data_IF_808686240322
#
_entry.id   IF_808686240322
#
_cell.length_a   1.000
_cell.length_b   1.000
_cell.length_c   1.000
_cell.angle_alpha   90.00
_cell.angle_beta   90.00
_cell.angle_gamma   90.00
#
_symmetry.space_group_name_H-M   'P 1'
#
loop_
_entity.id
_entity.type
_entity.pdbx_description
1 polymer ?
#
# COMPACT_ATOMS: atom_id res chain seq x y z
N UNK A 1 -1.25 6.99 -19.31
CA UNK A 1 -0.38 7.41 -19.63
C UNK A 1 -0.06 7.35 -18.12
N UNK A 2 -0.64 7.62 -17.13
CA UNK A 2 -0.34 7.77 -15.80
C UNK A 2 0.33 6.25 -15.17
N UNK A 3 -0.05 4.69 -15.59
CA UNK A 3 0.24 3.70 -15.09
C UNK A 3 1.32 3.30 -15.20
N UNK A 4 1.76 3.74 -17.03
CA UNK A 4 2.92 3.65 -17.45
C UNK A 4 4.11 4.08 -16.44
N UNK A 5 3.68 5.88 -16.25
CA UNK A 5 4.71 6.31 -15.44
C UNK A 5 4.99 5.74 -13.67
N UNK A 6 3.64 6.13 -13.21
CA UNK A 6 3.95 4.77 -12.03
C UNK A 6 4.51 3.60 -11.91
N UNK A 7 4.59 2.75 -12.82
CA UNK A 7 5.00 1.32 -13.56
C UNK A 7 7.16 1.93 -13.19
N UNK A 8 7.15 2.86 -14.00
CA UNK A 8 8.34 3.63 -13.98
C UNK A 8 9.08 3.94 -12.87
N UNK A 9 8.36 4.61 -11.76
CA UNK A 9 8.71 4.76 -10.88
C UNK A 9 8.85 3.61 -9.75
N UNK A 10 8.15 2.55 -10.00
CA UNK A 10 7.98 1.48 -9.05
C UNK A 10 9.51 0.54 -9.90
N UNK A 11 9.65 0.39 -10.56
CA UNK A 11 10.95 0.09 -11.49
C UNK A 11 12.31 0.30 -10.52
N UNK A 12 12.54 1.62 -10.52
CA UNK A 12 13.70 2.13 -10.13
C UNK A 12 13.35 1.85 -8.63
N UNK A 13 13.20 1.68 -7.83
CA UNK A 13 13.68 0.67 -6.19
C UNK A 13 13.12 -1.05 -6.58
N UNK A 14 14.53 -1.68 -6.26
CA UNK A 14 14.59 -2.86 -6.64
C UNK A 14 14.11 -3.65 -5.38
N UNK A 15 14.30 -3.28 -4.33
CA UNK A 15 14.19 -3.78 -3.02
C UNK A 15 12.88 -3.19 -1.98
N UNK A 16 12.05 -4.01 -1.86
CA UNK A 16 11.21 -3.39 -0.65
C UNK A 16 11.92 -3.88 0.96
N UNK A 17 12.53 -2.51 1.47
CA UNK A 17 12.90 -2.64 3.19
C UNK A 17 12.33 -1.68 3.63
N UNK A 18 11.94 -2.61 5.18
CA UNK A 18 11.12 -1.38 5.77
C UNK A 18 11.94 -0.42 6.57
N UNK A 19 13.50 -0.35 5.65
CA UNK A 19 14.23 0.91 6.58
C UNK A 19 14.63 2.12 5.08
N UNK A 20 13.94 1.43 3.96
CA UNK A 20 14.19 2.74 2.92
C UNK A 20 12.33 2.79 2.48
N UNK A 21 12.08 3.46 3.09
CA UNK A 21 10.64 3.85 3.04
C UNK A 21 10.03 3.93 1.43
N UNK A 22 11.17 4.77 0.61
CA UNK A 22 10.47 5.13 -0.62
C UNK A 22 10.21 3.72 -2.08
N UNK A 23 11.35 2.98 -1.50
CA UNK A 23 11.42 1.68 -1.86
C UNK A 23 10.02 0.62 -1.33
N UNK A 24 10.16 0.80 -0.18
CA UNK A 24 8.46 0.03 -0.08
C UNK A 24 7.32 0.67 -0.24
N UNK A 25 7.18 1.88 -0.27
CA UNK A 25 5.81 2.73 -0.93
C UNK A 25 5.93 2.32 -2.35
N UNK A 26 6.86 1.84 -3.41
CA UNK A 26 6.97 1.74 -4.39
C UNK A 26 6.83 0.26 -5.14
N UNK A 27 7.64 -0.46 -4.32
CA UNK A 27 6.67 -1.87 -3.93
C UNK A 27 4.79 -2.20 -3.60
N UNK A 28 4.48 -1.69 -2.86
CA UNK A 28 3.30 -1.36 -2.39
C UNK A 28 2.41 -0.82 -3.78
N UNK A 29 3.07 -0.08 -4.25
CA UNK A 29 1.55 0.37 -5.33
C UNK A 29 2.26 -0.32 -6.77
N UNK A 30 3.24 -0.66 -6.85
CA UNK A 30 3.23 -2.12 -8.09
C UNK A 30 2.78 -3.34 -8.00
N UNK A 31 2.99 -3.93 -6.38
CA UNK A 31 1.61 -4.67 -6.47
C UNK A 31 0.24 -4.20 -6.47
N UNK A 32 -0.20 -3.25 -6.00
CA UNK A 32 -1.43 -2.70 -6.35
C UNK A 32 -1.88 -2.96 -8.00
N UNK A 33 -1.33 -1.70 -8.67
CA UNK A 33 -1.37 -1.84 -10.31
C UNK A 33 -1.63 -3.74 -10.65
N UNK A 34 -0.68 -4.64 -10.01
CA UNK A 34 -0.86 -5.94 -10.33
C UNK A 34 -1.99 -6.34 -10.09
N UNK A 35 -2.60 -5.72 -9.10
CA UNK A 35 -3.92 -6.50 -8.44
C UNK A 35 -5.31 -5.66 -9.10
N UNK A 36 -5.05 -4.41 -9.76
CA UNK A 36 -5.75 -3.98 -10.27
C UNK A 36 -6.08 -4.42 -11.82
N UNK A 37 -4.82 -5.15 -12.72
CA UNK A 37 -4.91 -5.86 -14.02
C UNK A 37 -5.42 -6.93 -13.57
N UNK A 38 -5.52 -7.83 -12.27
CA UNK A 38 -6.06 -9.10 -11.90
C UNK A 38 -7.68 -8.69 -12.20
N UNK A 39 -8.36 -7.74 -11.12
CA UNK A 39 -9.41 -7.39 -11.05
C UNK A 39 -10.29 -7.26 -12.74
N UNK A 40 -9.21 -6.62 -13.70
CA UNK A 40 -9.68 -6.12 -14.73
C UNK A 40 -9.56 -7.37 -15.67
N UNK A 41 -9.15 -8.25 -15.62
CA UNK A 41 -9.11 -9.86 -16.31
C UNK A 41 -10.39 -10.66 -15.29
N UNK A 42 -10.69 -10.44 -13.74
CA UNK A 42 -12.01 -11.21 -13.43
C UNK A 42 -13.09 -10.42 -14.18
N UNK A 43 -13.13 -9.37 -13.92
CA UNK A 43 -14.81 -8.45 -14.35
C UNK A 43 -15.34 -9.11 -15.78
N UNK A 44 -13.88 -8.69 -16.66
CA UNK A 44 -13.83 -8.51 -18.22
C UNK A 44 -14.35 -9.85 -19.17
N UNK A 45 -12.84 -10.78 -18.81
CA UNK A 45 -12.32 -12.29 -18.97
C UNK A 45 -13.82 -13.13 -18.68
N UNK A 46 -13.15 -12.99 -17.17
CA UNK A 46 -14.54 -14.37 -16.17
C UNK A 46 -15.74 -14.34 -16.00
N UNK A 47 -15.98 -12.58 -16.37
CA UNK A 47 -17.62 -12.20 -15.84
C UNK A 47 -17.85 -12.87 -14.25
N UNK A 48 -16.76 -12.75 -13.68
CA UNK A 48 -16.81 -13.03 -12.09
C UNK A 48 -17.33 -12.00 -11.38
N UNK A 49 -18.60 -11.72 -10.87
CA UNK A 49 -18.89 -10.30 -10.20
C UNK A 49 -18.38 -10.45 -8.91
N UNK A 50 -18.29 -11.74 -8.32
CA UNK A 50 -18.08 -11.93 -6.30
C UNK A 50 -16.65 -11.94 -6.49
N UNK A 51 -15.88 -12.13 -7.18
CA UNK A 51 -14.53 -12.22 -6.64
C UNK A 51 -14.08 -10.70 -7.15
N UNK A 52 -14.62 -10.35 -8.49
CA UNK A 52 -14.40 -8.49 -9.04
C UNK A 52 -14.48 -7.53 -7.61
N UNK A 53 -16.27 -7.89 -6.75
CA UNK A 53 -16.24 -7.23 -5.75
C UNK A 53 -15.46 -7.47 -4.91
N UNK A 54 -15.06 -8.40 -4.30
CA UNK A 54 -13.48 -8.57 -3.11
C UNK A 54 -12.36 -8.39 -3.62
N UNK A 55 -11.83 -8.28 -4.28
CA UNK A 55 -10.65 -7.44 -5.20
C UNK A 55 -11.19 -5.98 -5.23
N UNK A 56 -12.17 -5.50 -5.21
CA UNK A 56 -12.26 -4.19 -5.08
C UNK A 56 -12.26 -3.57 -3.38
N UNK A 57 -13.00 -4.12 -3.06
CA UNK A 57 -12.63 -4.19 -1.00
C UNK A 57 -11.65 -4.06 -0.61
N UNK A 58 -10.56 -5.36 -1.57
CA UNK A 58 -9.77 -5.10 -0.92
C UNK A 58 -8.29 -3.58 -1.59
N UNK A 59 -8.36 -3.37 -2.81
CA UNK A 59 -8.23 -2.17 -3.32
C UNK A 59 -8.62 -0.90 -2.59
N UNK A 60 -10.13 -0.51 -2.45
CA UNK A 60 -10.77 0.28 -1.26
C UNK A 60 -9.63 0.51 -0.05
N UNK A 61 -9.18 -0.59 0.77
CA UNK A 61 -8.40 -0.19 1.89
C UNK A 61 -7.31 0.10 1.42
N UNK A 62 -6.22 -0.80 0.24
CA UNK A 62 -5.21 -0.47 0.12
C UNK A 62 -4.74 1.19 -0.34
N UNK A 63 -5.48 1.71 -0.63
CA UNK A 63 -6.18 3.12 -0.87
C UNK A 63 -6.18 4.05 -0.12
N UNK A 64 -7.33 3.63 0.65
CA UNK A 64 -7.48 4.51 2.56
C UNK A 64 -6.01 4.10 3.02
N UNK A 65 -5.27 2.95 3.43
CA UNK A 65 -4.37 2.85 4.05
C UNK A 65 -2.90 3.78 3.29
N UNK A 66 -2.95 3.62 1.88
CA UNK A 66 -2.05 4.68 1.28
C UNK A 66 -1.89 5.74 1.82
N UNK A 67 -3.32 6.19 1.55
CA UNK A 67 -3.56 8.07 1.84
C UNK A 67 -3.30 8.16 3.63
N UNK A 68 -3.68 7.30 4.04
CA UNK A 68 -3.12 7.61 6.07
C UNK A 68 -2.19 7.39 6.24
N UNK A 69 -0.82 6.41 5.99
CA UNK A 69 0.05 6.34 5.79
C UNK A 69 1.11 7.11 5.18
N UNK A 70 0.87 7.34 3.93
CA UNK A 70 2.12 7.49 2.98
C UNK A 70 1.83 9.14 2.35
N UNK A 71 0.35 9.62 2.65
CA UNK A 71 0.21 10.95 2.25
C UNK A 71 0.32 11.98 3.86
N UNK A 72 0.32 11.52 4.82
CA UNK A 72 0.86 12.09 5.84
C UNK A 72 2.02 12.59 5.83
N UNK A 73 1.50 14.53 6.24
CA UNK A 73 3.05 15.30 5.23
C UNK A 73 3.67 15.30 6.92
N UNK A 74 3.30 14.90 7.69
CA UNK A 74 4.35 15.22 8.99
C UNK A 74 5.33 13.98 8.58
N UNK A 75 6.77 14.21 8.80
CA UNK A 75 7.57 12.92 8.21
C UNK A 75 7.70 12.04 9.58
N UNK A 76 7.72 12.36 10.60
CA UNK A 76 8.23 12.12 11.97
C UNK A 76 6.50 11.15 11.84
N UNK A 77 5.50 11.66 12.11
CA UNK A 77 4.19 10.75 12.00
C UNK A 77 4.09 9.87 11.04
N UNK A 78 4.53 10.03 10.22
CA UNK A 78 4.49 9.11 8.52
C UNK A 78 5.36 7.85 9.16
N UNK A 79 6.19 8.33 9.34
CA UNK A 79 7.31 7.14 9.57
C UNK A 79 6.79 6.40 10.75
N UNK A 80 6.24 7.05 12.01
CA UNK A 80 5.53 6.45 12.84
C UNK A 80 4.33 5.20 12.49
N UNK A 81 3.42 5.62 11.80
CA UNK A 81 2.33 5.00 10.90
C UNK A 81 2.87 3.79 10.31
N UNK A 82 3.97 3.89 8.94
CA UNK A 82 4.43 2.95 8.47
C UNK A 82 5.07 2.44 9.32
N UNK A 83 5.83 2.13 10.39
CA UNK A 83 6.49 0.86 11.44
C UNK A 83 5.66 0.20 12.15
N UNK A 84 4.59 0.96 12.54
CA UNK A 84 2.89 0.28 13.32
C UNK A 84 2.77 -0.35 12.22
N UNK A 85 2.10 0.23 11.45
CA UNK A 85 1.58 -0.32 9.69
C UNK A 85 2.08 -2.04 9.40
N UNK A 86 3.66 -1.75 9.45
CA UNK A 86 4.19 -3.04 9.07
C UNK A 86 4.45 -3.53 10.36
N UNK A 87 4.40 -3.49 11.52
CA UNK A 87 4.28 -4.60 12.76
C UNK A 87 3.08 -5.57 13.04
N UNK A 88 2.13 -4.24 12.78
CA UNK A 88 0.56 -5.06 12.67
C UNK A 88 0.18 -5.69 12.26
N UNK A 89 0.97 -5.59 10.65
CA UNK A 89 0.59 -6.40 9.61
C UNK A 89 1.71 -7.61 9.86
N UNK A 90 2.45 -7.91 10.21
CA UNK A 90 3.33 -8.90 10.54
C UNK A 90 3.04 -9.81 11.10
N UNK A 91 2.79 -9.68 12.57
CA UNK A 91 2.51 -9.67 13.93
C UNK A 91 0.85 -10.72 13.45
N UNK A 92 0.28 -10.48 12.95
CA UNK A 92 -1.29 -11.02 12.57
C UNK A 92 -0.83 -12.58 11.49
N UNK A 93 0.37 -11.73 10.41
CA UNK A 93 0.92 -13.06 9.86
C UNK A 93 1.45 -14.29 10.67
N UNK A 94 2.15 -14.06 11.47
CA UNK A 94 2.79 -14.75 12.75
C UNK A 94 1.67 -15.43 12.84
N UNK A 95 0.41 -14.95 13.51
CA UNK A 95 -0.22 -15.44 14.21
C UNK A 95 -1.21 -16.97 13.32
N UNK A 96 -1.08 -16.60 11.86
CA UNK A 96 -1.95 -17.76 11.41
C UNK A 96 -0.45 -18.43 10.77
N UNK A 97 0.72 -18.34 10.82
CA UNK A 97 1.46 -19.49 9.99
C UNK A 97 1.77 -20.70 11.08
N UNK A 98 1.58 -21.30 11.07
CA UNK A 98 2.15 -22.50 11.82
C UNK A 98 3.39 -22.41 12.54
N UNK A 99 3.23 -22.61 13.80
CA UNK A 99 4.87 -22.34 14.53
C UNK A 99 5.53 -23.41 14.63
N UNK A 100 5.10 -24.73 13.80
CA UNK A 100 5.81 -25.94 14.63
C UNK A 100 5.51 -26.59 12.83
N UNK A 101 6.53 -27.15 12.38
CA UNK A 101 6.87 -28.15 11.07
C UNK A 101 5.80 -28.99 11.22
N UNK A 102 5.10 -29.20 10.09
CA UNK A 102 3.92 -30.24 9.23
C UNK A 102 4.62 -31.67 9.75
N UNK A 103 3.63 -32.20 10.33
CA UNK A 103 3.52 -33.16 11.49
C UNK A 103 3.91 -34.45 10.23
N UNK A 104 5.08 -35.68 10.15
CA UNK A 104 5.21 -36.66 9.63
C UNK A 104 3.76 -37.30 9.40
N UNK A 105 3.76 -37.95 8.43
CA UNK A 105 2.89 -38.72 7.47
C UNK A 105 1.55 -37.69 7.17
N UNK A 106 1.22 -36.43 7.37
CA UNK A 106 0.25 -35.50 6.57
C UNK A 106 0.19 -35.07 5.41
N UNK A 107 1.76 -35.35 5.02
CA UNK A 107 2.30 -35.51 3.45
C UNK A 107 3.26 -36.15 2.53
N UNK A 108 3.54 -36.23 1.58
CA UNK A 108 4.83 -36.72 1.26
C UNK A 108 5.89 -36.18 1.61
N UNK A 109 7.34 -36.73 1.88
CA UNK A 109 7.98 -35.49 2.43
C UNK A 109 8.57 -34.87 1.62
N UNK A 110 8.71 -34.74 0.19
CA UNK A 110 9.64 -33.65 -0.14
C UNK A 110 8.31 -32.26 -0.24
N UNK A 111 7.38 -32.67 -0.62
CA UNK A 111 6.28 -32.05 -0.15
C UNK A 111 6.26 -30.85 1.12
N UNK A 112 6.08 -31.98 2.20
CA UNK A 112 6.46 -31.63 3.17
C UNK A 112 7.38 -31.24 3.72
N UNK A 113 8.90 -30.98 3.51
CA UNK A 113 10.02 -30.74 3.66
C UNK A 113 10.28 -28.80 2.77
N UNK A 114 9.76 -29.19 1.20
CA UNK A 114 9.13 -27.58 0.71
C UNK A 114 7.87 -26.75 1.51
N UNK A 115 7.19 -26.96 2.19
CA UNK A 115 6.13 -26.38 2.76
C UNK A 115 6.69 -25.91 4.15
N UNK A 116 7.61 -26.89 5.07
CA UNK A 116 8.26 -26.02 6.24
C UNK A 116 9.27 -25.48 5.85
N UNK A 117 10.06 -25.42 4.63
CA UNK A 117 10.86 -24.58 4.31
C UNK A 117 10.48 -23.37 4.17
N UNK A 118 9.10 -23.08 3.42
CA UNK A 118 8.18 -21.89 3.34
C UNK A 118 7.61 -21.12 4.56
N UNK A 119 7.84 -21.99 5.29
CA UNK A 119 6.65 -21.47 6.40
C UNK A 119 7.87 -20.86 7.73
N UNK A 120 9.35 -21.72 7.62
CA UNK A 120 10.53 -20.78 7.87
C UNK A 120 10.87 -19.94 7.06
N UNK A 121 11.03 -19.58 6.18
CA UNK A 121 11.22 -18.48 5.14
C UNK A 121 10.26 -17.01 6.16
N UNK A 122 8.95 -17.68 5.28
CA UNK A 122 8.09 -16.74 5.85
C UNK A 122 8.13 -15.87 7.46
N UNK A 123 8.09 -17.01 8.39
CA UNK A 123 8.37 -16.65 9.70
C UNK A 123 9.62 -15.74 9.96
N UNK A 124 10.80 -15.67 9.48
CA UNK A 124 12.14 -15.12 9.77
C UNK A 124 12.18 -14.15 8.95
N UNK A 125 11.39 -13.75 7.62
CA UNK A 125 11.27 -12.72 6.87
C UNK A 125 10.00 -11.83 7.70
N UNK A 126 9.40 -12.20 8.27
CA UNK A 126 8.08 -10.88 9.24
C UNK A 126 8.94 -10.75 10.61
N UNK A 127 9.40 -11.73 11.39
CA UNK A 127 10.49 -10.89 12.24
C UNK A 127 11.68 -10.76 11.95
N UNK A 128 12.29 -10.51 10.65
CA UNK A 128 13.06 -9.28 10.29
C UNK A 128 12.74 -8.03 9.99
N UNK A 129 11.35 -8.08 9.00
CA UNK A 129 10.72 -6.75 9.25
C UNK A 129 10.24 -5.84 10.02
N UNK A 130 10.03 -7.04 11.36
CA UNK A 130 9.76 -6.31 12.90
C UNK A 130 10.82 -5.67 13.56
N UNK A 131 11.87 -6.23 13.33
CA UNK A 131 12.82 -6.05 13.93
C UNK A 131 13.18 -4.36 13.37
N UNK A 132 13.52 -4.55 12.24
CA UNK A 132 13.65 -2.78 11.22
C UNK A 132 13.13 -2.13 11.85
N UNK A 133 11.72 -2.53 11.76
CA UNK A 133 10.21 -1.54 12.37
C UNK A 133 10.59 -0.94 13.60
N UNK A 134 11.21 -2.01 14.75
CA UNK A 134 11.54 -1.40 15.84
C UNK A 134 12.42 -0.79 16.13
N UNK A 135 13.66 -0.72 15.30
CA UNK A 135 14.80 0.12 15.25
C UNK A 135 14.65 1.39 14.76
N UNK A 136 13.61 1.26 13.57
CA UNK A 136 13.26 2.81 13.04
C UNK A 136 12.46 3.51 14.35
N UNK A 137 11.73 2.95 14.91
CA UNK A 137 10.65 3.36 16.22
C UNK A 137 10.99 3.81 17.54
N UNK A 138 12.63 3.09 17.69
CA UNK A 138 13.88 3.68 18.90
C UNK A 138 14.47 4.87 18.70
N UNK A 139 14.29 5.03 17.04
CA UNK A 139 14.63 6.30 16.63
C UNK A 139 14.20 7.76 16.33
N UNK A 140 12.30 7.22 16.74
CA UNK A 140 11.63 8.43 16.22
C UNK A 140 12.20 9.25 17.08
N UNK A 141 11.76 11.03 16.59
CA UNK A 141 12.15 11.56 17.45
C UNK A 141 10.79 12.45 18.05
N UNK A 142 9.35 11.75 18.08
CA UNK A 142 8.39 11.66 18.84
C UNK A 142 8.62 11.53 20.11
N UNK A 143 9.44 10.32 19.96
CA UNK A 143 9.65 9.31 21.41
C UNK A 143 10.23 10.41 22.85
N UNK A 144 11.07 11.45 22.24
CA UNK A 144 11.75 12.48 23.00
C UNK A 144 10.31 13.68 23.17
N UNK A 145 9.57 13.96 22.21
CA UNK A 145 8.83 14.52 21.90
C UNK A 145 7.35 15.35 23.16
N UNK A 146 6.46 13.47 23.36
CA UNK A 146 5.80 13.05 24.25
C UNK A 146 6.02 11.57 24.87
N UNK A 147 6.88 10.80 25.62
CA UNK A 147 6.92 9.91 25.81
C UNK A 147 5.65 8.72 26.13
N UNK A 148 4.64 9.52 26.88
CA UNK A 148 3.50 8.71 27.10
C UNK A 148 2.34 8.27 26.01
N UNK A 149 2.19 9.58 25.22
CA UNK A 149 1.33 9.19 24.22
C UNK A 149 2.44 8.24 22.89
N UNK A 150 3.77 8.63 22.69
CA UNK A 150 4.32 7.58 22.29
C UNK A 150 4.42 5.99 22.70
N UNK A 151 4.22 5.62 23.81
CA UNK A 151 4.35 4.40 24.13
C UNK A 151 3.09 4.15 23.93
N UNK A 152 1.84 4.86 24.88
CA UNK A 152 1.00 4.67 24.51
C UNK A 152 0.08 3.88 22.68
N UNK A 153 0.85 4.80 22.29
CA UNK A 153 0.30 4.40 20.71
C UNK A 153 1.04 3.29 20.27
N UNK A 154 2.32 2.90 20.52
CA UNK A 154 3.08 1.96 19.74
C UNK A 154 2.88 0.58 20.45
N UNK A 155 2.47 0.67 21.92
CA UNK A 155 1.88 -0.82 22.69
C UNK A 155 0.68 -0.98 21.84
N UNK A 156 -0.13 -0.18 21.74
CA UNK A 156 -1.55 -0.75 20.71
C UNK A 156 -1.39 -0.95 19.85
N UNK A 157 -0.32 -1.07 18.84
CA UNK A 157 -0.28 -0.75 17.40
C UNK A 157 -1.27 -0.01 16.53
N UNK A 158 -1.21 1.07 17.28
CA UNK A 158 -2.34 2.02 16.46
C UNK A 158 -1.96 2.84 15.36
N UNK A 159 -1.68 2.37 14.27
CA UNK A 159 -0.84 3.14 13.49
C UNK A 159 -2.58 4.14 12.55
N UNK A 160 -3.66 3.71 12.95
CA UNK A 160 -4.98 4.23 12.27
C UNK A 160 -5.18 5.50 13.74
N UNK A 161 -4.34 6.23 14.58
CA UNK A 161 -4.40 7.13 15.40
C UNK A 161 -4.70 8.65 14.79
N UNK A 162 -5.75 8.81 15.55
CA UNK A 162 -6.29 10.74 15.11
C UNK A 162 -5.28 11.26 15.33
N UNK A 163 -4.72 11.36 16.56
CA UNK A 163 -3.72 12.35 17.46
C UNK A 163 -3.09 12.07 17.97
N UNK A 164 -1.76 12.55 18.22
CA UNK A 164 -0.72 12.09 18.81
C UNK A 164 -0.70 12.86 20.02
N UNK A 165 -1.54 11.87 21.11
CA UNK A 165 -2.07 11.86 22.77
C UNK A 165 -1.86 10.68 23.60
N UNK A 166 -1.75 10.30 24.89
CA UNK A 166 -2.12 9.54 25.18
C UNK A 166 -3.46 9.00 26.07
N UNK A 167 -4.45 8.74 24.76
CA UNK A 167 -5.74 7.98 25.22
C UNK A 167 -5.96 6.37 25.37
N UNK A 168 -7.04 6.40 26.09
CA UNK A 168 -7.16 5.32 26.84
C UNK A 168 -8.17 4.57 25.25
N UNK A 169 -8.38 5.14 24.92
CA UNK A 169 -9.79 4.48 24.30
C UNK A 169 -10.23 5.45 23.12
N UNK A 170 -10.61 4.73 21.65
CA UNK A 170 -11.01 5.58 20.70
C UNK A 170 -10.19 6.26 19.84
N UNK A 171 -9.25 6.81 20.15
CA UNK A 171 -8.11 7.42 19.32
C UNK A 171 -7.57 6.86 18.51
N UNK A 172 -8.73 5.92 17.12
CA UNK A 172 -8.50 5.78 16.26
C UNK A 172 -9.34 6.17 15.00
N UNK A 173 -8.95 5.91 13.70
CA UNK A 173 -9.99 6.03 12.39
C UNK A 173 -11.07 4.85 12.57
N UNK A 174 -12.21 4.79 12.07
CA UNK A 174 -12.72 3.43 11.77
C UNK A 174 -12.59 3.61 10.36
N UNK A 175 -12.77 2.33 9.22
CA UNK A 175 -12.31 1.75 8.14
C UNK A 175 -13.58 2.96 7.29
N UNK A 176 -15.06 3.19 8.03
CA UNK A 176 -15.95 4.24 7.37
C UNK A 176 -14.91 6.09 7.34
N UNK A 177 -14.25 6.08 8.37
CA UNK A 177 -13.43 7.14 8.60
C UNK A 177 -12.62 7.50 7.55
N UNK A 178 -11.33 6.17 7.06
CA UNK A 178 -10.85 6.52 6.27
C UNK A 178 -11.03 6.58 4.77
N UNK A 179 -12.55 5.71 4.27
CA UNK A 179 -13.15 6.19 3.16
C UNK A 179 -13.86 7.29 2.67
N UNK A 180 -14.30 7.88 3.64
CA UNK A 180 -14.00 9.48 3.86
C UNK A 180 -13.05 10.05 3.19
N UNK A 181 -12.36 9.76 3.86
CA UNK A 181 -10.96 11.00 3.34
C UNK A 181 -10.72 10.68 2.07
N UNK A 182 -10.76 9.58 1.55
CA UNK A 182 -10.76 9.08 0.14
C UNK A 182 -11.49 10.00 -0.97
N UNK A 183 -12.62 10.70 -0.42
CA UNK A 183 -13.61 10.81 -0.68
C UNK A 183 -14.95 9.74 -2.06
N UNK A 184 -14.14 8.48 -1.04
CA UNK A 184 -15.28 7.68 -1.81
C UNK A 184 -16.33 7.04 -1.01
N UNK A 185 -16.67 8.14 -0.60
CA UNK A 185 -18.24 7.52 0.12
C UNK A 185 -19.70 8.42 -0.63
N UNK A 186 -19.99 7.63 -1.35
CA UNK A 186 -21.52 7.78 -2.43
C UNK A 186 -22.57 7.78 -1.46
N UNK A 187 -23.63 8.02 -1.84
CA UNK A 187 -24.48 8.18 -1.15
C UNK A 187 -24.93 6.66 -0.71
N UNK A 188 -24.34 5.67 -0.66
CA UNK A 188 -24.42 4.51 -0.10
C UNK A 188 -23.01 3.75 0.71
N UNK A 189 -23.11 3.16 1.92
CA UNK A 189 -21.63 2.35 2.62
C UNK A 189 -21.55 1.50 1.47
N UNK A 190 -20.06 2.22 0.67
CA UNK A 190 -19.40 1.27 -0.36
C UNK A 190 -18.86 -0.08 0.68
N UNK A 191 -18.08 0.24 2.00
CA UNK A 191 -17.57 -0.83 2.63
C UNK A 191 -18.84 -1.98 3.25
N UNK A 192 -19.73 -1.09 3.61
CA UNK A 192 -21.02 -2.59 4.19
C UNK A 192 -21.13 -3.24 2.85
N UNK A 193 -21.42 -2.26 2.00
CA UNK A 193 -21.86 -2.93 0.59
C UNK A 193 -20.98 -4.25 0.41
N UNK A 194 -19.57 -3.80 -0.23
CA UNK A 194 -18.39 -4.50 -0.58
C UNK A 194 -18.04 -5.64 0.33
N UNK A 195 -18.53 -5.71 2.05
CA UNK A 195 -17.99 -6.45 2.75
C UNK A 195 -18.92 -7.65 2.75
N UNK A 196 -20.26 -7.48 2.33
CA UNK A 196 -20.67 -8.48 1.86
C UNK A 196 -20.47 -9.78 1.17
N UNK A 197 -19.58 -9.72 0.11
CA UNK A 197 -18.40 -10.62 -0.61
C UNK A 197 -17.34 -11.26 -0.08
N UNK A 198 -17.05 -10.28 1.09
CA UNK A 198 -15.69 -10.83 1.23
C UNK A 198 -16.24 -11.87 2.29
N UNK A 199 -17.00 -11.61 3.20
CA UNK A 199 -17.85 -12.68 4.16
C UNK A 199 -18.58 -13.25 3.68
N UNK A 200 -18.47 -13.69 2.07
CA UNK A 200 -19.58 -14.63 1.92
C UNK A 200 -20.84 -14.21 2.37
N UNK A 201 -21.76 -13.45 3.02
CA UNK A 201 -23.00 -13.46 3.18
C UNK A 201 -24.02 -13.55 2.25
N UNK A 202 -25.21 -14.19 2.69
CA UNK A 202 -26.41 -14.26 1.97
C UNK A 202 -26.54 -13.51 0.24
N UNK A 203 -26.25 -12.30 0.68
CA UNK A 203 -26.47 -11.47 -0.83
C UNK A 203 -25.89 -11.29 -1.80
N UNK A 204 -24.30 -11.92 -1.04
CA UNK A 204 -23.98 -12.43 -1.76
C UNK A 204 -23.38 -13.94 -3.03
N UNK A 205 -24.75 -14.65 -2.16
CA UNK A 205 -24.75 -16.15 -2.84
C UNK A 205 -25.58 -15.82 -3.80
N UNK A 206 -26.97 -14.68 -3.60
CA UNK A 206 -28.20 -14.79 -4.71
C UNK A 206 -27.55 -14.29 -6.50
N UNK A 207 -26.24 -13.80 -5.97
CA UNK A 207 -26.13 -12.82 -7.23
C UNK A 207 -25.93 -14.31 -8.43
N UNK A 208 -27.21 -14.77 -8.86
CA UNK A 208 -27.53 -15.32 -10.04
C UNK A 208 -26.67 -15.07 -11.46
N UNK A 209 -26.70 -13.85 -11.26
CA UNK A 209 -26.44 -13.27 -12.93
C UNK A 209 -25.62 -12.18 -12.82
N UNK A 210 -24.84 -11.85 -13.50
CA UNK A 210 -23.96 -10.52 -13.75
C UNK A 210 -24.58 -10.20 -15.25
N UNK A 211 -25.13 -8.73 -15.20
CA UNK A 211 -25.62 -8.06 -16.17
C UNK A 211 -24.56 -6.60 -16.25
N UNK A 212 -24.69 -6.34 -17.66
CA UNK A 212 -23.75 -5.55 -18.34
C UNK A 212 -23.53 -4.07 -17.31
N UNK A 213 -24.50 -3.73 -16.67
CA UNK A 213 -24.61 -2.43 -16.08
C UNK A 213 -24.10 -2.96 -14.99
N UNK A 214 -23.84 -4.04 -13.98
CA UNK A 214 -23.47 -4.08 -12.59
C UNK A 214 -21.67 -4.48 -12.70
N UNK A 215 -21.50 -5.31 -14.29
CA UNK A 215 -19.79 -4.92 -14.10
C UNK A 215 -19.45 -3.13 -14.72
N UNK A 216 -20.41 -2.68 -15.24
CA UNK A 216 -19.92 -1.22 -15.67
C UNK A 216 -19.74 -0.28 -14.59
N UNK A 217 -20.09 -0.57 -13.53
CA UNK A 217 -20.61 0.24 -12.11
C UNK A 217 -19.23 -0.66 -10.99
N UNK A 218 -18.91 -1.69 -11.38
CA UNK A 218 -17.89 -2.28 -10.54
C UNK A 218 -16.39 -1.47 -11.13
N UNK A 219 -16.65 -1.87 -12.55
CA UNK A 219 -15.55 -0.87 -13.48
C UNK A 219 -15.08 0.62 -13.26
N UNK A 220 -15.85 0.98 -12.92
CA UNK A 220 -16.15 2.47 -12.75
C UNK A 220 -15.51 2.81 -11.79
N UNK A 221 -15.93 2.17 -10.24
CA UNK A 221 -15.66 2.32 -8.77
C UNK A 221 -14.25 2.23 -9.09
N UNK A 222 -13.92 0.65 -9.67
CA UNK A 222 -12.19 0.39 -9.52
C UNK A 222 -11.13 1.52 -10.11
N UNK A 223 -11.99 2.26 -11.36
CA UNK A 223 -10.82 3.04 -12.22
C UNK A 223 -10.81 4.46 -11.16
N UNK A 224 -12.15 4.71 -10.47
CA UNK A 224 -11.81 5.85 -9.26
C UNK A 224 -10.67 5.53 -8.66
N UNK A 225 -11.02 4.27 -7.84
CA UNK A 225 -9.91 3.95 -6.62
C UNK A 225 -8.07 3.90 -7.50
N UNK A 226 -8.47 3.66 -8.42
CA UNK A 226 -7.19 3.57 -9.51
C UNK A 226 -6.58 4.91 -9.87
N UNK A 227 -7.38 5.98 -10.23
CA UNK A 227 -7.31 7.39 -10.13
C UNK A 227 -6.15 7.78 -9.04
N UNK A 228 -7.15 7.59 -8.10
CA UNK A 228 -6.91 7.65 -6.93
C UNK A 228 -5.43 7.64 -6.09
N UNK A 229 -5.08 6.09 -6.27
CA UNK A 229 -3.44 5.68 -6.19
C UNK A 229 -2.94 6.62 -7.04
N UNK A 230 -3.04 6.33 -8.11
CA UNK A 230 -2.19 7.39 -9.31
C UNK A 230 -1.69 8.65 -8.25
N UNK A 231 -2.73 9.53 -8.55
CA UNK A 231 -2.84 10.70 -8.23
C UNK A 231 -1.64 10.86 -6.85
N UNK A 232 -2.37 9.75 -5.40
CA UNK A 232 -0.92 9.95 -4.48
C UNK A 232 0.31 9.02 -4.82
N UNK A 233 0.29 8.48 -5.62
CA UNK A 233 1.68 8.02 -5.67
C UNK A 233 2.78 8.95 -6.72
N UNK A 234 1.82 9.67 -7.33
CA UNK A 234 2.58 10.54 -8.34
C UNK A 234 3.08 11.63 -7.16
N UNK A 235 2.36 12.05 -6.27
CA UNK A 235 2.71 13.25 -5.51
C UNK A 235 3.57 12.61 -4.18
N UNK A 236 3.74 11.48 -4.04
CA UNK A 236 4.66 10.73 -3.42
C UNK A 236 5.86 10.63 -3.72
N UNK A 237 5.76 10.25 -5.25
CA UNK A 237 7.18 10.43 -5.83
C UNK A 237 7.49 11.38 -6.79
N UNK A 238 6.73 13.10 -6.36
CA UNK A 238 6.96 13.86 -7.40
C UNK A 238 8.49 14.19 -8.20
N UNK A 239 9.78 14.20 -7.14
CA UNK A 239 10.92 14.01 -7.87
C UNK A 239 10.87 13.38 -9.11
N UNK A 240 10.55 11.78 -8.79
CA UNK A 240 10.69 11.01 -9.83
C UNK A 240 9.80 10.98 -10.78
N UNK A 241 8.90 11.19 -10.75
CA UNK A 241 8.00 11.28 -11.62
C UNK A 241 8.00 12.92 -12.13
N UNK A 242 8.41 13.83 -12.09
CA UNK A 242 8.88 15.43 -12.42
C UNK A 242 10.33 14.79 -13.35
N UNK A 243 10.84 13.51 -13.27
CA UNK A 243 12.62 13.03 -13.76
C UNK A 243 11.71 12.30 -15.18
N UNK A 244 10.90 11.26 -14.55
CA UNK A 244 10.39 10.62 -15.83
C UNK A 244 9.72 11.46 -16.84
N UNK A 245 9.12 12.49 -16.44
CA UNK A 245 8.76 13.21 -17.46
C UNK A 245 9.48 13.67 -18.52
N UNK A 246 10.51 14.41 -17.75
CA UNK A 246 11.07 15.17 -18.13
C UNK A 246 12.42 14.84 -19.17
N UNK A 247 12.77 13.01 -18.88
CA UNK A 247 13.16 12.34 -19.84
C UNK A 247 12.34 11.63 -21.07
N UNK A 248 10.61 12.15 -20.94
CA UNK A 248 10.26 11.53 -22.12
C UNK A 248 10.20 12.80 -22.88
N UNK A 249 10.77 14.19 -22.79
CA UNK A 249 10.30 15.46 -23.23
C UNK A 249 11.39 15.78 -24.52
N UNK A 250 11.11 16.53 -25.31
CA UNK A 250 12.36 17.00 -26.38
C UNK A 250 13.42 17.98 -24.94
N UNK A 251 14.47 17.62 -25.18
CA UNK A 251 15.69 18.88 -24.41
C UNK A 251 15.32 19.84 -24.53
N UNK A 252 14.47 20.95 -25.51
CA UNK A 252 13.87 22.36 -25.39
C UNK A 252 12.89 22.30 -24.17
N UNK A 253 11.89 21.31 -23.51
CA UNK A 253 10.56 21.42 -22.74
C UNK A 253 11.46 21.05 -21.36
N UNK A 254 12.64 20.09 -21.61
CA UNK A 254 13.25 19.59 -20.47
C UNK A 254 13.67 20.56 -19.78
N UNK A 255 14.21 22.01 -20.68
CA UNK A 255 15.39 22.55 -20.14
C UNK A 255 14.63 23.71 -19.45
N UNK A 256 13.15 24.09 -19.65
CA UNK A 256 11.94 24.88 -19.22
C UNK A 256 12.12 24.20 -18.02
N UNK A 257 11.49 23.44 -18.05
CA UNK A 257 10.86 22.82 -16.99
C UNK A 257 12.21 22.73 -15.32
N UNK A 258 13.34 22.03 -15.94
CA UNK A 258 14.68 22.37 -14.99
C UNK A 258 14.77 23.97 -14.63
N UNK A 259 14.32 24.58 -15.43
CA UNK A 259 14.41 26.32 -15.11
C UNK A 259 13.48 26.95 -14.62
N UNK A 260 12.43 25.86 -13.80
CA UNK A 260 11.68 26.23 -13.05
C UNK A 260 12.17 25.65 -10.93
N UNK A 261 12.93 24.86 -11.38
CA UNK A 261 13.45 25.09 -9.95
C UNK A 261 14.08 25.97 -9.30
N UNK A 262 14.33 26.50 -8.37
CA UNK A 262 15.23 27.27 -7.96
C UNK A 262 16.67 27.17 -7.72
N UNK A 263 17.63 27.79 -8.04
CA UNK A 263 19.02 27.65 -8.44
C UNK A 263 19.46 26.84 -7.30
N UNK A 264 19.35 26.97 -5.86
CA UNK A 264 19.95 26.18 -4.77
C UNK A 264 18.85 24.94 -5.14
N UNK A 265 18.37 24.52 -5.75
CA UNK A 265 17.72 22.98 -5.65
C UNK A 265 17.58 22.26 -6.91
N UNK A 266 18.37 23.37 -7.84
CA UNK A 266 17.98 22.48 -9.22
C UNK A 266 19.06 21.32 -9.09
N UNK A 267 18.99 20.50 -9.11
CA UNK A 267 19.88 18.86 -9.88
C UNK A 267 20.12 19.15 -10.99
N UNK A 268 21.95 19.12 -11.42
CA UNK A 268 22.24 18.89 -12.42
C UNK A 268 21.68 17.59 -13.20
N UNK A 269 21.53 17.83 -14.67
CA UNK A 269 21.21 16.31 -15.12
C UNK A 269 22.25 15.45 -14.80
N UNK A 270 23.16 15.86 -14.86
CA UNK A 270 24.12 14.40 -14.55
C UNK A 270 24.20 13.92 -13.27
N UNK A 271 23.50 14.90 -12.23
CA UNK A 271 23.00 14.11 -10.70
C UNK A 271 22.27 13.54 -11.00
N UNK A 272 21.17 14.04 -12.11
CA UNK A 272 19.69 13.09 -11.94
C UNK A 272 20.12 11.35 -12.82
N UNK A 273 20.86 11.83 -13.72
CA UNK A 273 21.20 10.68 -14.21
C UNK A 273 21.93 9.81 -13.24
N UNK A 274 23.00 10.13 -12.69
CA UNK A 274 23.39 9.35 -11.54
C UNK A 274 22.63 8.90 -10.45
N UNK A 275 21.26 9.82 -10.05
CA UNK A 275 20.99 8.96 -8.93
C UNK A 275 19.53 7.82 -9.44
N UNK A 276 18.97 8.17 -10.49
CA UNK A 276 18.27 7.23 -10.64
C UNK A 276 18.49 6.41 -11.73
N UNK A 277 19.98 6.05 -12.23
CA UNK A 277 20.08 5.27 -13.24
C UNK A 277 19.65 5.34 -14.70
N UNK A 278 19.50 6.10 -15.36
CA UNK A 278 18.89 6.16 -16.72
C UNK A 278 19.54 5.02 -17.70
N UNK A 279 18.83 4.62 -18.05
CA UNK A 279 18.82 3.16 -18.27
C UNK A 279 18.99 3.65 -20.16
N UNK A 280 20.05 3.17 -20.58
CA UNK A 280 20.27 3.06 -22.15
C UNK A 280 18.98 1.38 -22.40
#
# INVERSE_FOLDING_TARGET
MYMNTVQRICKLYQYASVNDLKGYVAHFCYIRLKSFDTFLKVVVNNKDYVTANCILRMLGDCVSVFHLVYMEPNAEYRLLRHCLYVIDGCERNLDVLPENSIKEGSLPDEERNHANELIRFSREHRKRMMREAQELLDKNPLKKKDEDAFNCIVKNRNWKFKEFKSYKNKNQYQWRDLYEQIDYSGDYDLISYLSQYVHGLSMSNLVIQLNERNCESVIGEALGLLDRMNIYAIEYFKEEYLYIITGLLEPKMRDKILNCYDEQHRPSIAEWEQKYGIMN
#
